data_IF_348897333217
#
_entry.id   IF_348897333217
#
_cell.length_a   1.000
_cell.length_b   1.000
_cell.length_c   1.000
_cell.angle_alpha   90.00
_cell.angle_beta   90.00
_cell.angle_gamma   90.00
#
_symmetry.space_group_name_H-M   'P 1'
#
loop_
_entity.id
_entity.type
_entity.pdbx_description
1 polymer ?
#
# COMPACT_ATOMS: atom_id res chain seq x y z
N UNK A 1 30.21 -17.85 8.06
CA UNK A 1 29.44 -16.75 8.25
C UNK A 1 27.98 -16.33 8.23
N UNK A 2 27.37 -15.52 8.71
CA UNK A 2 25.67 -15.53 8.57
C UNK A 2 25.64 -14.46 7.05
N UNK A 3 24.86 -15.27 6.19
CA UNK A 3 25.03 -14.01 5.29
C UNK A 3 23.31 -13.13 5.34
N UNK A 4 22.92 -12.12 5.14
CA UNK A 4 21.90 -11.15 5.46
C UNK A 4 21.90 -11.12 3.77
N UNK A 5 20.52 -11.31 3.14
CA UNK A 5 20.06 -10.64 2.15
C UNK A 5 19.07 -9.84 2.11
N UNK A 6 18.82 -8.42 1.70
CA UNK A 6 17.81 -7.25 1.56
C UNK A 6 17.63 -7.05 0.42
N UNK A 7 16.79 -6.32 0.47
CA UNK A 7 15.65 -5.94 -0.88
C UNK A 7 16.23 -4.82 -1.64
N UNK A 8 16.89 -4.25 -0.92
CA UNK A 8 17.69 -2.96 -1.29
C UNK A 8 18.82 -2.31 -0.73
N UNK A 9 19.62 -1.58 -1.15
CA UNK A 9 20.86 -1.08 -0.65
C UNK A 9 20.72 -0.37 0.44
N UNK A 10 19.93 0.71 0.83
CA UNK A 10 19.51 1.21 2.06
C UNK A 10 18.74 0.61 2.90
N UNK A 11 17.89 -0.83 2.74
CA UNK A 11 17.72 -1.50 4.23
C UNK A 11 19.12 -2.21 4.10
N UNK A 12 20.22 -2.83 3.37
CA UNK A 12 21.14 -3.40 3.83
C UNK A 12 22.05 -2.39 4.86
N UNK A 13 22.12 -1.37 4.53
CA UNK A 13 23.03 -0.36 5.59
C UNK A 13 22.46 -0.53 6.35
N UNK A 14 21.13 -0.33 6.63
CA UNK A 14 20.41 -0.13 8.17
C UNK A 14 20.54 -1.50 8.97
N UNK A 15 20.33 -2.49 8.31
CA UNK A 15 20.48 -3.98 8.77
C UNK A 15 22.25 -4.12 9.40
N UNK A 16 22.73 -3.57 8.26
CA UNK A 16 24.20 -4.09 9.02
C UNK A 16 24.68 -2.52 10.03
N UNK A 17 24.49 -1.91 10.16
CA UNK A 17 25.00 -0.87 11.63
C UNK A 17 24.17 -1.49 12.46
N UNK A 18 22.79 -1.72 12.60
CA UNK A 18 21.93 -2.58 13.75
C UNK A 18 22.82 -4.22 14.21
N UNK A 19 23.67 -4.59 13.24
CA UNK A 19 24.38 -5.40 13.50
C UNK A 19 25.67 -5.30 13.97
N UNK A 20 26.62 -4.55 13.47
CA UNK A 20 27.90 -4.04 13.55
C UNK A 20 28.73 -4.06 12.89
N UNK A 21 27.85 -4.34 11.24
CA UNK A 21 28.75 -5.15 10.26
C UNK A 21 29.34 -3.64 9.73
N UNK A 22 30.40 -3.06 9.81
CA UNK A 22 31.08 -1.93 9.25
C UNK A 22 31.72 -1.93 8.02
N UNK A 23 32.44 -2.94 7.61
CA UNK A 23 33.37 -3.21 6.51
C UNK A 23 32.91 -3.21 5.46
N UNK A 24 32.70 -1.96 4.40
CA UNK A 24 32.12 -2.08 3.02
C UNK A 24 32.79 -2.81 1.93
N UNK A 25 32.57 -3.33 1.80
CA UNK A 25 33.04 -4.53 0.53
C UNK A 25 32.33 -4.10 -0.87
N UNK A 26 32.83 -5.10 -2.35
CA UNK A 26 32.10 -4.39 -3.22
C UNK A 26 30.85 -5.35 -3.63
N UNK A 27 29.50 -5.21 -3.16
CA UNK A 27 28.32 -5.28 -3.45
C UNK A 27 27.65 -5.85 -1.80
N UNK A 28 28.69 -5.78 -1.03
CA UNK A 28 27.76 -6.64 0.41
C UNK A 28 28.63 -5.28 1.69
N UNK A 29 28.03 -5.65 2.87
CA UNK A 29 28.94 -5.16 4.37
C UNK A 29 29.49 -6.41 5.12
N UNK A 30 30.31 -6.38 5.54
CA UNK A 30 30.79 -7.27 6.90
C UNK A 30 31.31 -6.89 7.95
N UNK A 31 31.29 -7.74 8.69
CA UNK A 31 31.83 -7.50 10.03
C UNK A 31 30.33 -8.10 11.12
N UNK A 32 30.98 -8.48 12.17
CA UNK A 32 30.97 -9.61 13.42
C UNK A 32 30.02 -10.54 13.03
N UNK A 33 30.62 -11.26 12.12
CA UNK A 33 30.14 -12.40 11.85
C UNK A 33 29.00 -12.33 10.51
N UNK A 34 28.54 -11.48 10.11
CA UNK A 34 27.52 -10.94 9.52
C UNK A 34 28.34 -10.67 7.84
N UNK A 35 27.44 -10.76 6.87
CA UNK A 35 27.84 -10.25 5.39
C UNK A 35 26.44 -9.86 4.69
N UNK A 36 26.24 -8.55 5.39
CA UNK A 36 25.00 -8.34 4.79
C UNK A 36 25.12 -7.43 3.24
N UNK A 37 24.14 -8.32 1.93
CA UNK A 37 24.16 -7.56 0.79
C UNK A 37 22.91 -7.59 0.61
N UNK A 38 22.09 -6.98 -0.71
CA UNK A 38 21.23 -6.71 -1.40
C UNK A 38 20.90 -7.32 -2.93
N UNK A 39 19.64 -6.61 -3.02
CA UNK A 39 19.33 -6.76 -4.03
C UNK A 39 18.96 -5.50 -4.66
N UNK A 40 18.43 -5.24 -5.80
CA UNK A 40 17.54 -3.64 -6.57
C UNK A 40 16.67 -3.97 -6.80
N UNK A 41 15.80 -4.67 -6.04
CA UNK A 41 14.42 -5.16 -6.35
C UNK A 41 14.46 -6.73 -7.30
N UNK A 42 13.67 -6.58 -8.14
CA UNK A 42 13.94 -8.14 -8.92
C UNK A 42 15.33 -8.27 -9.97
N UNK A 43 15.86 -8.88 -9.47
CA UNK A 43 17.01 -9.16 -10.12
C UNK A 43 17.14 -10.38 -11.08
N UNK A 44 15.93 -11.27 -10.83
CA UNK A 44 15.33 -12.56 -11.35
C UNK A 44 13.80 -11.95 -12.31
N UNK A 45 13.77 -13.09 -13.28
CA UNK A 45 12.16 -12.85 -13.92
C UNK A 45 11.74 -14.05 -14.28
N UNK A 46 11.25 -14.83 -15.03
CA UNK A 46 10.38 -15.83 -15.58
C UNK A 46 10.66 -15.86 -16.87
N UNK A 47 11.45 -16.77 -17.51
CA UNK A 47 11.94 -16.73 -18.82
C UNK A 47 10.76 -16.56 -19.80
N UNK A 48 11.33 -16.24 -20.89
CA UNK A 48 10.74 -15.50 -22.11
C UNK A 48 10.22 -17.00 -23.24
N UNK A 49 8.64 -16.74 -23.78
CA UNK A 49 8.32 -17.62 -24.80
C UNK A 49 9.46 -18.22 -25.08
N UNK A 50 10.31 -17.54 -26.16
CA UNK A 50 11.45 -18.58 -26.95
C UNK A 50 12.13 -19.11 -26.20
N UNK A 51 12.43 -18.82 -24.73
CA UNK A 51 13.45 -19.50 -23.78
C UNK A 51 12.67 -20.94 -23.58
N UNK A 52 11.50 -21.30 -23.57
CA UNK A 52 11.25 -22.25 -23.57
C UNK A 52 10.70 -22.82 -25.05
N UNK A 53 10.55 -23.23 -26.11
CA UNK A 53 9.96 -22.82 -27.17
C UNK A 53 10.81 -22.21 -28.30
N UNK A 54 11.10 -22.52 -29.55
CA UNK A 54 12.03 -21.83 -30.44
C UNK A 54 10.80 -21.10 -31.43
N UNK A 55 9.95 -21.98 -32.05
CA UNK A 55 8.49 -21.56 -32.14
C UNK A 55 7.54 -20.97 -31.65
N UNK A 56 8.04 -20.20 -30.56
CA UNK A 56 7.21 -19.11 -29.78
C UNK A 56 7.82 -17.49 -29.86
N UNK A 57 8.77 -17.50 -30.23
CA UNK A 57 9.99 -16.64 -30.69
C UNK A 57 9.24 -15.45 -31.60
N UNK A 58 8.60 -16.18 -32.85
CA UNK A 58 7.92 -15.81 -33.58
C UNK A 58 6.30 -15.58 -33.14
N UNK A 59 5.82 -14.51 -33.31
CA UNK A 59 4.58 -13.99 -33.34
C UNK A 59 3.31 -14.72 -34.54
N UNK A 60 2.45 -15.54 -33.63
CA UNK A 60 1.35 -16.23 -34.57
C UNK A 60 0.31 -16.70 -33.96
N UNK A 61 -1.01 -17.00 -34.26
CA UNK A 61 -2.10 -17.70 -33.99
C UNK A 61 -1.92 -18.98 -33.58
N UNK A 62 -1.34 -19.73 -34.42
CA UNK A 62 -0.98 -21.10 -34.42
C UNK A 62 -0.17 -21.30 -33.21
N UNK A 63 0.57 -20.40 -32.70
CA UNK A 63 1.69 -21.12 -31.71
C UNK A 63 0.47 -19.97 -30.43
N UNK A 64 -1.08 -20.23 -30.20
CA UNK A 64 -1.07 -20.05 -28.84
C UNK A 64 -2.24 -21.34 -28.77
N UNK A 65 -2.66 -21.61 -27.53
CA UNK A 65 -1.93 -21.04 -26.01
C UNK A 65 -0.54 -21.48 -25.71
N UNK A 66 0.41 -20.39 -25.61
CA UNK A 66 2.22 -20.93 -25.09
C UNK A 66 1.66 -20.77 -23.67
N UNK A 67 1.69 -22.65 -23.14
CA UNK A 67 1.84 -23.03 -21.56
C UNK A 67 3.38 -23.81 -21.19
N UNK A 68 4.25 -23.53 -20.98
CA UNK A 68 5.18 -24.08 -20.76
C UNK A 68 4.99 -24.89 -19.77
N UNK A 69 5.69 -26.42 -19.54
CA UNK A 69 5.22 -27.50 -18.66
C UNK A 69 5.77 -27.51 -17.44
N UNK A 70 7.08 -26.30 -17.68
CA UNK A 70 7.38 -25.72 -16.27
C UNK A 70 8.15 -24.58 -16.34
N UNK A 71 7.97 -23.77 -15.01
CA UNK A 71 8.18 -22.01 -15.54
C UNK A 71 9.29 -22.69 -14.87
N UNK A 72 10.07 -21.56 -15.57
CA UNK A 72 11.51 -21.05 -15.35
C UNK A 72 12.09 -19.69 -14.98
N UNK A 73 12.99 -19.43 -14.07
CA UNK A 73 13.65 -17.85 -14.07
C UNK A 73 14.92 -17.80 -14.48
N UNK A 74 15.02 -16.35 -14.98
CA UNK A 74 16.42 -16.17 -15.49
C UNK A 74 16.69 -14.64 -14.67
N UNK A 75 17.67 -14.28 -14.70
CA UNK A 75 18.60 -13.09 -14.48
C UNK A 75 18.08 -12.28 -15.45
N UNK A 76 17.81 -10.83 -14.98
CA UNK A 76 17.44 -9.67 -15.59
C UNK A 76 18.80 -9.36 -16.59
N UNK A 77 18.91 -9.04 -17.98
CA UNK A 77 19.88 -8.60 -18.59
C UNK A 77 20.18 -7.45 -18.42
N UNK A 78 20.87 -6.82 -17.39
CA UNK A 78 21.50 -5.84 -16.56
C UNK A 78 22.86 -6.38 -16.19
N UNK A 79 23.63 -5.53 -16.61
CA UNK A 79 25.62 -5.45 -16.31
C UNK A 79 25.61 -5.39 -14.85
N UNK A 80 24.67 -4.61 -14.54
CA UNK A 80 24.52 -4.52 -12.77
C UNK A 80 24.27 -5.12 -11.92
N UNK A 81 22.94 -5.92 -12.64
CA UNK A 81 22.26 -7.07 -11.79
C UNK A 81 22.77 -8.06 -11.86
N UNK A 82 24.26 -8.69 -12.95
CA UNK A 82 24.58 -9.70 -13.23
C UNK A 82 25.97 -9.35 -12.18
N UNK A 83 26.69 -8.73 -11.96
CA UNK A 83 27.50 -8.17 -10.98
C UNK A 83 26.98 -8.41 -9.82
N UNK A 84 26.12 -7.97 -8.87
CA UNK A 84 25.40 -7.83 -7.94
C UNK A 84 24.98 -9.82 -7.70
N UNK A 85 24.66 -10.02 -8.75
CA UNK A 85 24.38 -11.34 -8.57
C UNK A 85 25.57 -12.61 -8.38
N UNK A 86 26.34 -12.34 -9.17
CA UNK A 86 27.88 -12.92 -9.02
C UNK A 86 28.48 -12.60 -7.13
N UNK A 87 27.82 -11.21 -6.82
CA UNK A 87 28.51 -11.70 -5.47
C UNK A 87 27.64 -12.15 -4.34
N UNK A 88 26.06 -11.84 -4.55
CA UNK A 88 25.27 -12.74 -4.09
C UNK A 88 25.67 -14.38 -4.01
N UNK A 89 25.59 -15.04 -4.88
CA UNK A 89 25.58 -16.52 -5.25
C UNK A 89 26.92 -16.70 -4.81
N UNK A 90 28.35 -16.06 -4.75
CA UNK A 90 29.56 -16.39 -3.85
C UNK A 90 29.31 -16.27 -2.34
N UNK A 91 29.01 -15.49 -1.91
CA UNK A 91 28.16 -15.51 -0.52
C UNK A 91 27.79 -16.18 -0.23
N UNK A 92 26.48 -16.91 -0.61
CA UNK A 92 25.58 -18.34 -0.43
C UNK A 92 26.18 -19.28 -0.22
N UNK A 93 27.19 -19.36 -1.32
CA UNK A 93 27.76 -20.95 -1.06
C UNK A 93 28.73 -21.22 -0.21
N UNK A 94 29.12 -19.83 0.44
CA UNK A 94 29.94 -20.31 1.75
C UNK A 94 29.42 -19.81 3.27
N UNK A 95 27.80 -19.46 2.97
CA UNK A 95 27.07 -19.35 3.93
C UNK A 95 26.55 -20.67 4.93
N UNK A 96 26.80 -20.15 6.12
CA UNK A 96 26.36 -21.32 7.25
C UNK A 96 25.05 -21.18 7.48
N UNK A 97 24.43 -19.90 7.09
CA UNK A 97 22.95 -20.12 7.39
C UNK A 97 22.54 -18.51 6.39
N UNK A 98 21.58 -18.22 5.55
CA UNK A 98 21.09 -17.15 4.88
C UNK A 98 20.13 -17.00 5.51
N UNK A 99 19.95 -15.26 6.00
CA UNK A 99 18.55 -14.35 6.77
C UNK A 99 18.10 -14.23 5.46
N UNK A 100 16.79 -13.74 4.85
CA UNK A 100 16.22 -12.77 4.36
C UNK A 100 15.26 -12.34 5.05
N UNK A 101 16.26 -11.11 4.19
CA UNK A 101 15.73 -9.73 4.99
C UNK A 101 14.49 -8.40 3.67
N UNK A 102 14.21 -9.57 3.04
CA UNK A 102 13.43 -8.58 1.42
C UNK A 102 12.04 -8.17 2.68
N UNK A 103 11.54 -7.07 2.03
CA UNK A 103 10.54 -6.50 2.25
C UNK A 103 9.30 -7.43 2.66
N UNK A 104 8.92 -7.19 4.01
CA UNK A 104 7.60 -7.99 4.70
C UNK A 104 6.68 -7.89 3.93
N UNK A 105 6.25 -8.91 2.76
CA UNK A 105 5.38 -9.19 1.53
C UNK A 105 5.47 -10.27 1.08
N UNK A 106 4.48 -10.07 -0.23
CA UNK A 106 4.43 -11.12 -1.11
C UNK A 106 4.82 -11.02 -2.02
N UNK A 107 5.71 -9.41 -2.51
CA UNK A 107 6.70 -9.57 -3.69
C UNK A 107 8.08 -10.02 -2.78
N UNK A 108 8.10 -9.22 -1.89
CA UNK A 108 9.20 -9.47 -0.93
C UNK A 108 9.77 -10.83 -1.03
N UNK A 109 8.99 -12.01 -0.26
CA UNK A 109 9.04 -13.26 -1.06
C UNK A 109 9.76 -14.36 -1.95
N UNK A 110 8.30 -13.45 -2.71
CA UNK A 110 9.12 -14.12 -4.43
C UNK A 110 10.71 -13.28 -5.22
N UNK A 111 11.17 -12.12 -4.81
CA UNK A 111 12.29 -11.84 -4.94
C UNK A 111 13.46 -12.66 -4.87
N UNK A 112 12.80 -12.52 -3.22
CA UNK A 112 14.68 -12.84 -2.54
C UNK A 112 14.49 -14.69 -2.47
N UNK A 113 13.13 -15.28 -2.56
CA UNK A 113 13.53 -16.91 -3.23
C UNK A 113 14.30 -16.85 -4.72
N UNK A 114 13.67 -15.95 -5.61
CA UNK A 114 14.23 -16.47 -7.08
C UNK A 114 15.61 -16.39 -7.01
N UNK A 115 15.87 -15.25 -5.93
CA UNK A 115 17.63 -15.06 -6.37
C UNK A 115 18.30 -15.89 -5.29
N UNK A 116 18.30 -16.62 -4.25
CA UNK A 116 18.43 -17.97 -3.52
C UNK A 116 18.58 -19.13 -4.31
N UNK A 117 16.92 -19.57 -4.93
CA UNK A 117 17.28 -20.24 -5.67
C UNK A 117 18.35 -20.47 -6.83
N UNK A 118 18.40 -19.15 -7.69
CA UNK A 118 19.18 -19.43 -8.75
C UNK A 118 20.70 -18.86 -8.27
N UNK A 119 20.51 -18.90 -7.31
CA UNK A 119 22.11 -18.55 -6.16
C UNK A 119 22.91 -19.81 -6.25
N UNK A 120 21.60 -21.24 -6.12
CA UNK A 120 21.84 -22.53 -5.46
C UNK A 120 22.52 -22.70 -4.15
N UNK A 121 21.71 -21.87 -3.40
CA UNK A 121 21.52 -21.68 -1.77
C UNK A 121 21.35 -23.02 -1.32
N UNK A 122 22.20 -23.71 -0.41
CA UNK A 122 21.70 -25.15 -0.14
C UNK A 122 21.22 -25.09 1.79
N UNK A 123 22.10 -23.96 2.10
CA UNK A 123 22.28 -23.73 3.94
C UNK A 123 20.94 -23.23 3.98
N UNK A 124 20.89 -23.83 5.88
CA UNK A 124 19.63 -23.22 6.28
C UNK A 124 19.16 -21.84 6.07
N UNK A 125 17.94 -21.23 6.01
CA UNK A 125 17.28 -19.89 5.69
C UNK A 125 16.24 -19.44 6.92
N UNK A 126 16.25 -18.49 7.21
CA UNK A 126 15.69 -17.64 8.06
C UNK A 126 15.31 -16.71 7.69
N UNK A 127 14.00 -16.03 8.01
CA UNK A 127 13.40 -14.86 7.66
C UNK A 127 13.37 -13.85 9.00
N UNK A 128 13.59 -12.45 8.52
CA UNK A 128 13.48 -11.69 9.25
C UNK A 128 12.66 -10.87 8.63
N UNK A 129 10.89 -10.84 9.13
CA UNK A 129 9.89 -10.41 9.35
C UNK A 129 9.44 -9.04 10.08
N UNK A 130 9.62 -7.72 9.26
CA UNK A 130 9.37 -6.71 10.23
C UNK A 130 8.86 -5.35 9.34
N UNK A 131 7.84 -5.05 9.92
CA UNK A 131 7.28 -3.35 9.46
C UNK A 131 7.95 -2.11 9.33
N UNK A 132 9.31 -1.84 10.13
CA UNK A 132 9.53 -0.74 10.26
C UNK A 132 10.88 -0.85 10.13
N UNK A 133 12.03 -0.36 10.14
CA UNK A 133 13.78 -0.01 10.17
C UNK A 133 14.15 0.65 10.94
N UNK A 134 13.50 1.33 12.44
CA UNK A 134 14.17 1.72 13.42
C UNK A 134 15.14 0.44 13.88
N UNK A 135 15.99 0.47 14.71
CA UNK A 135 16.81 0.04 15.33
C UNK A 135 16.50 -0.96 15.86
N UNK A 136 15.10 -0.62 17.19
CA UNK A 136 14.59 -2.00 17.98
C UNK A 136 13.94 -2.48 17.29
N UNK A 137 13.29 -2.21 16.05
CA UNK A 137 12.68 -2.85 15.47
C UNK A 137 13.10 -4.52 14.60
N UNK A 138 14.51 -3.71 13.88
CA UNK A 138 15.64 -4.63 13.81
C UNK A 138 16.00 -5.66 14.60
N UNK A 139 16.80 -5.60 15.50
CA UNK A 139 16.89 -5.82 16.90
C UNK A 139 15.89 -6.93 17.02
N UNK A 140 14.45 -6.69 17.49
CA UNK A 140 13.58 -7.56 18.05
C UNK A 140 13.32 -8.25 16.80
N UNK A 141 13.26 -8.08 15.53
CA UNK A 141 13.57 -8.92 14.36
C UNK A 141 14.05 -10.25 14.51
N UNK A 142 15.57 -9.62 14.71
CA UNK A 142 16.68 -11.08 14.67
C UNK A 142 16.77 -11.73 15.74
N UNK A 143 15.70 -11.49 16.85
CA UNK A 143 15.67 -12.17 18.37
C UNK A 143 14.51 -13.37 17.90
N UNK A 144 13.61 -12.93 16.61
CA UNK A 144 12.70 -13.48 16.44
C UNK A 144 12.55 -14.12 15.35
N UNK A 145 14.25 -14.20 14.80
CA UNK A 145 13.96 -14.95 13.42
C UNK A 145 12.97 -16.26 12.89
N UNK A 146 12.22 -16.20 11.98
CA UNK A 146 11.54 -17.54 11.69
C UNK A 146 12.10 -18.33 10.58
N UNK A 147 11.48 -19.87 10.74
CA UNK A 147 11.96 -20.59 9.43
C UNK A 147 11.14 -19.96 8.19
N UNK A 148 12.08 -19.87 7.28
CA UNK A 148 11.60 -19.88 5.74
C UNK A 148 10.47 -20.61 5.35
N UNK A 149 9.88 -21.64 5.63
CA UNK A 149 9.38 -22.64 5.38
C UNK A 149 7.69 -22.49 6.09
N UNK A 150 8.02 -21.25 7.04
CA UNK A 150 6.62 -20.62 7.34
C UNK A 150 5.63 -20.08 6.88
N UNK A 151 6.69 -19.30 5.76
CA UNK A 151 6.31 -18.61 4.55
C UNK A 151 6.28 -19.34 2.44
N UNK A 152 6.31 -20.58 2.93
CA UNK A 152 5.78 -21.47 1.94
C UNK A 152 4.52 -20.61 1.18
N UNK A 153 3.17 -20.99 1.85
CA UNK A 153 1.77 -20.38 1.34
C UNK A 153 2.19 -18.86 0.65
N UNK A 154 2.97 -18.15 1.31
CA UNK A 154 3.50 -16.71 0.73
C UNK A 154 3.97 -16.95 -0.59
N UNK A 155 5.08 -17.58 -0.71
CA UNK A 155 5.62 -17.58 -2.00
C UNK A 155 5.31 -18.27 -2.72
N UNK A 156 4.10 -18.93 -2.41
CA UNK A 156 3.09 -19.66 -3.82
C UNK A 156 2.43 -19.37 -4.52
N UNK A 157 1.70 -18.39 -3.36
CA UNK A 157 0.62 -17.26 -4.06
C UNK A 157 1.46 -16.01 -4.57
N UNK A 158 2.86 -15.61 -4.36
CA UNK A 158 3.63 -14.84 -5.50
C UNK A 158 4.07 -15.41 -6.82
N UNK A 159 4.32 -16.55 -6.41
CA UNK A 159 4.54 -17.64 -7.44
C UNK A 159 3.42 -17.69 -8.96
N UNK A 160 2.84 -18.32 -7.91
CA UNK A 160 1.43 -18.05 -8.68
C UNK A 160 0.66 -16.97 -9.43
N UNK A 161 0.67 -15.74 -8.85
CA UNK A 161 0.59 -14.62 -9.39
C UNK A 161 1.53 -14.42 -10.74
N UNK A 162 2.00 -14.77 -10.19
CA UNK A 162 3.86 -13.92 -11.30
C UNK A 162 3.19 -14.98 -12.82
N UNK A 163 3.26 -16.38 -12.65
CA UNK A 163 2.64 -16.96 -13.66
C UNK A 163 1.80 -16.90 -14.52
N UNK A 164 0.50 -16.77 -13.27
CA UNK A 164 -0.79 -16.28 -14.11
C UNK A 164 -0.56 -14.88 -14.79
N UNK A 165 0.37 -13.63 -14.27
CA UNK A 165 0.31 -12.89 -15.18
C UNK A 165 1.37 -12.94 -16.45
N UNK A 166 2.25 -13.98 -16.79
CA UNK A 166 3.06 -14.18 -17.51
C UNK A 166 1.89 -15.10 -18.65
N UNK A 167 1.49 -15.76 -18.00
CA UNK A 167 0.22 -16.59 -18.77
C UNK A 167 -0.91 -15.66 -19.79
N UNK A 168 -1.52 -14.93 -18.47
CA UNK A 168 -2.08 -13.68 -19.82
C UNK A 168 -1.89 -12.79 -20.48
N UNK A 169 -0.57 -12.24 -19.66
CA UNK A 169 0.28 -11.22 -20.45
C UNK A 169 0.77 -11.84 -21.71
N UNK A 170 1.34 -12.51 -21.82
CA UNK A 170 1.88 -13.37 -23.25
C UNK A 170 0.50 -13.43 -24.42
N UNK A 171 -0.43 -14.63 -23.31
CA UNK A 171 -1.23 -14.96 -24.64
C UNK A 171 -1.92 -14.28 -25.48
N UNK A 172 -2.55 -13.39 -24.12
CA UNK A 172 -3.58 -12.33 -24.43
C UNK A 172 -3.05 -11.12 -25.64
N UNK A 173 -1.70 -10.68 -24.96
CA UNK A 173 -1.28 -9.62 -25.71
C UNK A 173 -1.01 -9.79 -27.24
N UNK A 174 -0.13 -10.88 -27.51
CA UNK A 174 -0.32 -11.40 -28.89
C UNK A 174 -1.56 -12.00 -29.80
N UNK A 175 -2.21 -12.62 -28.72
CA UNK A 175 -3.56 -12.85 -29.46
C UNK A 175 -4.21 -11.63 -30.03
N UNK A 176 -4.52 -10.45 -28.75
CA UNK A 176 -5.27 -9.56 -29.73
C UNK A 176 -4.49 -8.57 -30.41
N UNK A 177 -2.70 -8.24 -30.13
CA UNK A 177 -1.88 -7.64 -30.93
C UNK A 177 -2.01 -8.58 -32.67
N UNK A 178 -2.33 -9.76 -32.59
CA UNK A 178 -2.12 -10.03 -33.92
C UNK A 178 -3.43 -9.84 -34.86
N UNK A 179 -4.64 -10.17 -33.94
CA UNK A 179 -6.14 -9.64 -34.85
C UNK A 179 -6.61 -8.48 -34.71
N UNK A 180 -6.39 -7.48 -33.81
CA UNK A 180 -6.67 -6.19 -33.63
C UNK A 180 -5.85 -4.73 -34.05
N UNK A 181 -4.40 -5.34 -33.71
CA UNK A 181 -3.13 -4.46 -33.92
C UNK A 181 -3.11 -3.88 -35.24
N UNK A 182 -2.81 -2.29 -35.56
CA UNK A 182 -2.80 -2.05 -36.42
C UNK A 182 -1.39 -1.16 -36.72
N UNK A 183 -0.90 -0.92 -37.72
CA UNK A 183 0.30 -0.42 -37.67
C UNK A 183 1.27 -0.92 -36.83
N UNK A 184 1.57 -1.81 -36.72
CA UNK A 184 2.55 -2.70 -35.60
C UNK A 184 2.34 -2.38 -33.83
N UNK A 185 1.23 -1.82 -33.69
CA UNK A 185 0.83 -1.15 -32.97
C UNK A 185 0.76 -2.42 -31.49
N UNK A 186 1.54 -2.79 -30.68
CA UNK A 186 1.22 -3.88 -29.59
C UNK A 186 -0.22 -3.07 -28.54
N UNK A 187 -0.88 -4.29 -28.52
CA UNK A 187 -2.07 -4.08 -27.71
C UNK A 187 -1.47 -5.15 -26.28
N UNK A 188 -1.06 -4.72 -25.58
CA UNK A 188 -0.83 -4.99 -24.14
C UNK A 188 -2.00 -5.51 -23.75
N UNK A 189 -2.39 -6.61 -22.93
CA UNK A 189 -3.35 -7.16 -22.23
C UNK A 189 -2.62 -7.48 -21.01
N UNK A 190 -2.98 -6.90 -20.15
CA UNK A 190 -2.79 -7.15 -18.15
C UNK A 190 -3.89 -7.42 -17.05
N UNK A 191 -3.63 -8.28 -16.46
CA UNK A 191 -4.21 -8.59 -14.98
C UNK A 191 -4.84 -7.29 -14.59
N UNK A 192 -3.86 -6.42 -14.31
CA UNK A 192 -4.28 -4.94 -13.81
C UNK A 192 -4.70 -3.55 -14.51
N UNK A 193 -3.44 -3.88 -16.26
CA UNK A 193 -3.76 -2.39 -16.82
C UNK A 193 -5.16 -2.61 -17.43
N UNK A 194 -5.36 -3.89 -17.86
CA UNK A 194 -6.41 -3.64 -18.78
C UNK A 194 -8.22 -3.50 -18.00
N UNK A 195 -8.49 -4.03 -16.61
CA UNK A 195 -9.50 -3.70 -16.03
C UNK A 195 -9.27 -2.13 -15.99
N UNK A 196 -8.70 -1.57 -15.09
CA UNK A 196 -8.19 -0.20 -15.39
C UNK A 196 -8.41 0.78 -16.54
N UNK A 197 -8.23 0.22 -17.93
CA UNK A 197 -8.96 1.30 -18.37
C UNK A 197 -10.14 0.74 -18.83
N UNK A 198 -10.41 -0.44 -18.78
CA UNK A 198 -12.09 -0.79 -18.65
C UNK A 198 -12.81 0.21 -18.16
N UNK A 199 -12.46 0.59 -16.47
CA UNK A 199 -13.09 1.60 -15.60
C UNK A 199 -13.58 2.98 -16.37
N UNK A 200 -12.09 3.15 -16.81
CA UNK A 200 -11.98 4.66 -17.83
C UNK A 200 -12.77 4.83 -18.30
N UNK A 201 -13.16 3.42 -19.70
CA UNK A 201 -13.96 3.68 -20.77
C UNK A 201 -15.35 3.49 -20.75
N UNK A 202 -15.51 2.87 -19.53
CA UNK A 202 -17.13 2.62 -19.31
C UNK A 202 -17.35 3.95 -18.50
N UNK A 203 -16.47 4.52 -17.72
CA UNK A 203 -16.86 6.14 -17.16
C UNK A 203 -17.28 7.08 -18.23
N UNK A 204 -16.11 6.91 -19.18
CA UNK A 204 -16.21 7.68 -20.59
C UNK A 204 -17.37 7.58 -21.13
N UNK A 205 -17.92 6.79 -21.36
CA UNK A 205 -18.88 5.77 -21.89
C UNK A 205 -20.67 6.20 -21.12
N UNK A 206 -20.45 6.23 -20.14
CA UNK A 206 -21.89 6.93 -18.93
C UNK A 206 -21.62 8.46 -19.35
N UNK A 207 -20.78 8.89 -19.40
CA UNK A 207 -20.54 10.52 -19.46
C UNK A 207 -21.29 10.96 -20.76
N UNK A 208 -20.49 10.59 -21.48
CA UNK A 208 -21.42 10.65 -23.20
C UNK A 208 -22.57 10.50 -23.19
N UNK A 209 -22.97 9.49 -22.86
CA UNK A 209 -24.67 8.76 -23.18
C UNK A 209 -25.53 10.00 -21.87
N UNK A 210 -24.66 10.46 -20.88
CA UNK A 210 -25.36 10.89 -19.76
C UNK A 210 -26.43 12.27 -20.15
N UNK A 211 -27.90 12.35 -19.72
CA UNK A 211 -29.29 12.95 -20.20
C UNK A 211 -29.29 13.40 -18.97
N UNK A 212 -28.89 14.68 -18.89
CA UNK A 212 -29.88 15.29 -17.66
C UNK A 212 -30.98 15.65 -17.80
N UNK A 213 -31.34 14.84 -16.53
CA UNK A 213 -32.89 15.06 -16.60
C UNK A 213 -33.66 16.26 -15.25
N UNK A 214 -34.14 17.35 -15.56
CA UNK A 214 -34.42 18.89 -14.54
C UNK A 214 -35.45 18.08 -13.44
N UNK A 215 -34.99 18.46 -12.55
CA UNK A 215 -35.53 18.72 -11.02
C UNK A 215 -35.96 19.97 -10.59
N UNK A 216 -36.99 20.01 -9.73
CA UNK A 216 -37.06 21.09 -9.06
C UNK A 216 -37.54 20.80 -7.54
N UNK A 217 -36.64 21.80 -6.49
CA UNK A 217 -37.01 22.17 -4.80
C UNK A 217 -37.52 22.81 -4.49
N UNK A 218 -38.25 22.85 -3.55
CA UNK A 218 -39.08 23.69 -2.48
C UNK A 218 -38.43 23.74 -1.85
N UNK A 219 -37.71 24.81 -1.25
CA UNK A 219 -36.82 25.72 0.25
C UNK A 219 -37.50 27.28 0.18
N UNK A 220 -37.91 27.52 1.50
CA UNK A 220 -38.05 28.31 2.33
C UNK A 220 -36.88 28.84 3.25
N UNK A 221 -36.74 30.22 3.31
CA UNK A 221 -35.74 30.66 4.24
C UNK A 221 -36.62 31.36 5.44
N UNK A 222 -36.31 31.00 6.54
CA UNK A 222 -36.18 31.58 7.93
C UNK A 222 -35.12 31.83 8.89
N UNK A 223 -34.60 33.03 8.83
CA UNK A 223 -33.79 33.44 10.13
C UNK A 223 -32.62 33.18 9.51
N UNK A 224 -32.00 33.10 8.40
CA UNK A 224 -31.03 32.72 7.91
C UNK A 224 -30.61 31.12 7.53
N UNK A 225 -31.74 30.11 8.05
CA UNK A 225 -31.65 28.75 7.78
C UNK A 225 -32.74 28.39 6.89
N UNK A 226 -32.15 27.63 5.71
CA UNK A 226 -32.97 26.74 4.65
C UNK A 226 -33.55 25.52 5.10
N UNK A 227 -34.97 25.52 4.98
CA UNK A 227 -36.17 24.50 4.69
C UNK A 227 -36.37 24.16 3.78
N UNK A 228 -35.94 22.49 3.38
CA UNK A 228 -36.74 21.81 2.32
C UNK A 228 -37.67 20.91 2.50
N UNK A 229 -38.41 20.88 1.33
CA UNK A 229 -39.78 20.27 1.37
C UNK A 229 -39.40 18.53 1.95
N UNK A 230 -40.22 17.99 2.65
CA UNK A 230 -39.85 16.43 2.86
C UNK A 230 -40.26 15.78 1.42
N UNK A 231 -41.27 16.36 0.90
CA UNK A 231 -41.38 15.59 -0.91
C UNK A 231 -40.13 14.95 -1.59
N UNK A 232 -39.21 16.03 -1.25
CA UNK A 232 -38.03 16.09 -2.04
C UNK A 232 -37.83 16.81 -3.48
N UNK A 233 -36.97 16.16 -4.15
CA UNK A 233 -37.10 16.79 -5.24
C UNK A 233 -38.76 15.90 -6.38
N UNK A 234 -39.03 17.31 -6.96
CA UNK A 234 -40.11 17.35 -8.38
C UNK A 234 -39.23 17.07 -9.86
N UNK A 235 -40.21 15.90 -10.34
CA UNK A 235 -39.83 15.63 -11.59
C UNK A 235 -40.04 16.43 -12.61
N UNK A 236 -41.37 16.95 -12.28
CA UNK A 236 -42.30 18.26 -13.08
C UNK A 236 -42.12 19.12 -12.78
N UNK A 237 -42.52 20.42 -13.60
CA UNK A 237 -42.20 21.99 -13.03
C UNK A 237 -43.65 21.94 -12.58
N UNK A 238 -44.61 21.55 -13.42
CA UNK A 238 -45.94 21.94 -12.45
C UNK A 238 -46.38 21.54 -11.55
N UNK A 239 -46.11 20.08 -10.94
CA UNK A 239 -46.14 19.56 -9.74
C UNK A 239 -45.25 20.54 -8.87
N UNK A 240 -44.20 21.19 -8.93
CA UNK A 240 -43.68 22.17 -7.63
C UNK A 240 -44.03 23.17 -7.21
N UNK A 241 -44.82 24.07 -8.94
CA UNK A 241 -45.63 25.30 -8.43
C UNK A 241 -47.01 24.99 -8.00
N UNK A 242 -47.87 23.65 -8.21
CA UNK A 242 -48.81 23.68 -7.44
C UNK A 242 -48.71 23.68 -6.11
N UNK A 243 -47.24 22.58 -5.57
CA UNK A 243 -47.38 22.79 -4.29
C UNK A 243 -46.93 24.10 -3.91
N UNK A 244 -46.02 24.84 -4.14
CA UNK A 244 -45.71 25.99 -3.87
C UNK A 244 -47.42 26.84 -3.79
N UNK A 245 -47.97 26.88 -4.35
CA UNK A 245 -49.30 27.44 -4.68
C UNK A 245 -50.29 27.40 -3.28
N UNK A 246 -50.04 25.65 -2.95
CA UNK A 246 -50.86 25.42 -1.64
C UNK A 246 -50.18 25.84 -0.65
N UNK A 247 -48.80 26.17 -0.54
CA UNK A 247 -47.97 26.39 0.81
C UNK A 247 -47.76 27.86 1.21
N UNK A 248 -47.61 28.80 -0.11
CA UNK A 248 -46.91 30.17 -0.10
C UNK A 248 -47.89 31.15 0.61
N UNK A 249 -48.82 30.96 0.95
CA UNK A 249 -49.82 31.70 1.96
C UNK A 249 -50.11 31.86 3.03
N UNK A 250 -49.72 30.01 3.55
CA UNK A 250 -49.80 29.51 4.95
C UNK A 250 -48.67 29.94 6.09
N UNK A 251 -48.97 30.07 7.17
CA UNK A 251 -48.14 30.35 8.29
C UNK A 251 -46.62 29.15 8.23
N UNK A 252 -45.78 29.87 8.60
CA UNK A 252 -45.01 28.55 8.72
C UNK A 252 -44.91 28.49 10.05
N UNK A 253 -45.29 27.40 10.59
CA UNK A 253 -45.97 26.34 11.94
C UNK A 253 -44.59 25.38 12.09
N UNK A 254 -44.15 25.39 13.03
CA UNK A 254 -43.22 24.53 13.41
C UNK A 254 -43.79 23.18 14.56
N UNK A 255 -44.00 22.25 13.85
CA UNK A 255 -44.73 21.30 14.32
C UNK A 255 -44.49 19.99 15.38
N UNK A 256 -42.65 20.25 14.93
CA UNK A 256 -41.88 19.20 16.17
C UNK A 256 -40.33 19.89 16.22
N UNK A 257 -40.00 19.22 17.41
CA UNK A 257 -38.49 19.57 17.44
C UNK A 257 -37.64 18.50 17.78
N UNK A 258 -37.28 18.13 17.22
CA UNK A 258 -36.34 16.73 17.82
C UNK A 258 -34.54 17.02 17.97
N UNK A 259 -34.06 16.71 18.93
CA UNK A 259 -32.69 16.57 19.35
C UNK A 259 -32.34 15.14 19.32
N UNK A 260 -31.80 15.01 18.09
CA UNK A 260 -30.63 13.64 18.62
C UNK A 260 -29.11 13.78 18.98
N UNK A 261 -28.38 13.55 20.25
CA UNK A 261 -27.47 13.34 20.33
C UNK A 261 -27.04 12.20 19.92
N UNK A 262 -25.45 12.49 19.02
CA UNK A 262 -25.06 11.09 17.85
C UNK A 262 -23.34 11.84 18.54
N UNK A 263 -22.04 10.70 17.99
CA UNK A 263 -21.06 10.98 18.46
C UNK A 263 -20.65 10.66 16.48
N UNK A 264 -19.76 11.51 15.98
CA UNK A 264 -18.57 11.72 15.26
C UNK A 264 -17.00 10.90 15.44
N UNK A 265 -17.00 9.77 14.86
CA UNK A 265 -15.55 8.96 14.99
C UNK A 265 -14.61 9.90 14.33
N UNK A 266 -12.95 9.16 15.15
CA UNK A 266 -12.11 9.85 14.41
C UNK A 266 -12.55 8.93 12.99
N UNK A 267 -11.46 9.37 12.09
CA UNK A 267 -11.12 8.58 10.74
C UNK A 267 -10.72 7.55 11.00
N UNK A 268 -10.52 6.46 10.14
CA UNK A 268 -9.81 5.07 10.34
C UNK A 268 -8.32 5.52 10.26
N UNK A 269 -7.20 4.68 10.63
CA UNK A 269 -5.76 4.89 10.01
C UNK A 269 -5.22 4.53 8.54
N UNK A 270 -4.31 5.02 8.15
CA UNK A 270 -4.78 4.98 6.23
C UNK A 270 -3.55 3.28 5.85
N UNK A 271 -4.09 2.92 5.41
CA UNK A 271 -3.95 2.29 4.13
C UNK A 271 -2.91 2.48 3.19
N UNK A 272 -2.17 2.13 1.78
CA UNK A 272 -1.61 2.97 1.47
C UNK A 272 -3.28 3.81 0.33
N UNK A 273 -3.75 2.87 -0.40
CA UNK A 273 -4.93 3.19 -1.02
C UNK A 273 -5.45 4.57 -0.41
N UNK A 274 -6.25 4.57 0.66
CA UNK A 274 -6.93 5.62 1.40
C UNK A 274 -5.84 6.74 1.71
N UNK A 275 -4.81 6.75 1.90
CA UNK A 275 -3.85 7.52 1.71
C UNK A 275 -3.14 8.09 0.54
N UNK A 276 -3.35 7.42 -0.38
CA UNK A 276 -3.33 7.91 -2.03
C UNK A 276 -4.46 9.08 -2.15
N UNK A 277 -5.70 8.75 -1.82
CA UNK A 277 -6.90 9.29 -2.18
C UNK A 277 -7.27 10.47 -1.60
N UNK A 278 -6.75 10.32 0.18
CA UNK A 278 -6.50 12.03 0.69
C UNK A 278 -5.28 12.53 -0.24
N UNK A 279 -4.10 12.61 0.17
CA UNK A 279 -2.93 13.23 -0.84
C UNK A 279 -3.62 13.62 -2.39
N UNK A 280 -4.22 12.90 -3.21
CA UNK A 280 -4.58 13.42 -4.02
C UNK A 280 -5.80 14.75 -3.86
N UNK A 281 -6.57 14.44 -3.19
CA UNK A 281 -7.68 15.52 -2.85
C UNK A 281 -6.98 16.70 -2.59
N UNK A 282 -6.00 16.37 -1.45
CA UNK A 282 -5.48 17.75 -0.62
C UNK A 282 -4.71 18.25 -1.46
N UNK A 283 -3.80 17.41 -2.17
CA UNK A 283 -2.74 18.45 -2.90
C UNK A 283 -2.72 18.05 -4.24
N UNK A 284 -3.50 17.29 -4.94
CA UNK A 284 -3.24 17.04 -6.66
C UNK A 284 -2.07 16.05 -6.42
N UNK A 285 -1.41 15.04 -5.64
CA UNK A 285 -0.74 14.10 -6.12
C UNK A 285 -1.16 12.62 -6.60
N UNK A 286 -0.30 12.56 -7.21
CA UNK A 286 -0.47 10.85 -8.21
C UNK A 286 -0.50 10.01 -7.08
N UNK A 287 -1.51 8.58 -7.52
CA UNK A 287 -1.42 7.71 -6.57
C UNK A 287 0.63 7.21 -6.71
N UNK A 288 1.59 7.29 -7.66
CA UNK A 288 2.68 6.87 -8.04
C UNK A 288 3.41 7.82 -6.77
N UNK A 289 3.30 9.28 -7.05
CA UNK A 289 4.27 10.11 -6.51
C UNK A 289 3.69 9.52 -4.18
N UNK A 290 2.20 9.73 -4.00
CA UNK A 290 2.61 8.94 -2.65
C UNK A 290 3.01 8.20 -2.67
N UNK A 291 3.07 7.04 -3.38
CA UNK A 291 3.77 5.98 -2.65
C UNK A 291 5.53 5.95 -2.56
N UNK A 292 5.30 6.91 -3.85
CA UNK A 292 7.50 7.58 -3.72
C UNK A 292 7.26 7.87 -2.30
N UNK A 293 6.92 9.24 -1.99
CA UNK A 293 6.90 9.53 -0.89
C UNK A 293 6.91 8.96 0.52
N UNK A 294 6.15 8.12 0.61
CA UNK A 294 5.40 7.26 1.53
C UNK A 294 7.00 6.18 1.69
N UNK A 295 7.08 5.80 0.71
CA UNK A 295 8.36 5.11 0.63
C UNK A 295 9.47 5.11 1.28
N UNK A 296 9.53 6.83 0.73
CA UNK A 296 11.03 7.47 1.70
C UNK A 296 10.77 7.94 2.98
N UNK A 297 9.65 7.96 3.24
CA UNK A 297 9.54 8.20 4.68
C UNK A 297 9.44 7.14 5.42
N UNK A 298 9.01 5.74 4.81
CA UNK A 298 9.75 4.57 5.73
C UNK A 298 11.05 4.14 5.32
N UNK A 299 11.93 4.28 4.40
CA UNK A 299 13.46 4.41 4.80
C UNK A 299 14.31 5.59 5.68
N UNK A 300 13.09 6.59 5.53
CA UNK A 300 13.63 7.90 7.05
C UNK A 300 13.36 6.98 8.17
N UNK A 301 12.88 5.90 8.23
CA UNK A 301 12.31 4.96 9.43
C UNK A 301 11.50 6.20 10.43
N UNK A 302 10.23 7.40 9.75
CA UNK A 302 9.78 8.15 10.66
C UNK A 302 8.16 7.38 10.17
N UNK A 303 7.54 6.76 9.68
CA UNK A 303 6.89 5.56 9.17
C UNK A 303 6.95 4.62 8.98
N UNK A 304 6.01 3.75 9.10
CA UNK A 304 5.52 2.04 8.75
C UNK A 304 5.71 1.88 7.93
N UNK A 305 5.56 0.31 7.77
CA UNK A 305 5.79 0.06 6.01
C UNK A 305 4.69 0.36 5.50
N UNK A 306 4.75 1.19 4.18
CA UNK A 306 3.48 1.81 3.39
C UNK A 306 3.11 0.92 2.71
N UNK A 307 3.20 -0.43 2.10
CA UNK A 307 2.27 -1.37 0.80
C UNK A 307 0.94 -1.79 1.86
N UNK A 308 0.15 -1.52 2.57
CA UNK A 308 -0.19 -2.29 3.50
C UNK A 308 -1.69 -1.94 2.78
N UNK A 309 -2.88 -3.35 3.13
CA UNK A 309 -3.88 -2.94 2.61
C UNK A 309 -5.03 -3.28 4.33
N UNK A 310 -4.69 -2.59 5.59
CA UNK A 310 -5.88 -2.58 6.53
C UNK A 310 -5.46 -1.47 7.00
N UNK A 311 -6.23 -0.78 7.65
CA UNK A 311 -6.45 0.18 8.46
C UNK A 311 -6.37 0.20 9.41
N UNK A 312 -6.27 -1.09 10.13
CA UNK A 312 -6.19 -1.09 12.21
C UNK A 312 -4.69 -1.84 12.03
N UNK A 313 -4.66 -1.71 13.62
CA UNK A 313 -3.56 -2.17 14.31
C UNK A 313 -3.46 -3.59 14.94
N UNK A 314 -2.40 -4.26 15.48
CA UNK A 314 -2.78 -5.49 15.57
C UNK A 314 -2.26 -4.93 17.26
N UNK A 315 -3.09 -5.90 18.38
CA UNK A 315 -2.83 -5.62 19.89
C UNK A 315 -1.10 -5.28 20.41
N UNK A 316 -0.16 -5.79 20.10
CA UNK A 316 1.07 -5.77 20.14
C UNK A 316 1.91 -4.33 19.89
N UNK A 317 0.94 -3.44 19.37
CA UNK A 317 1.00 -2.25 19.05
C UNK A 317 0.99 -1.57 20.19
N UNK A 318 -0.18 -1.63 20.32
CA UNK A 318 -1.14 -0.81 21.68
C UNK A 318 0.14 -0.53 22.87
N UNK A 319 0.63 -1.47 23.52
CA UNK A 319 1.78 -0.45 24.22
C UNK A 319 2.76 0.15 23.91
N UNK A 320 3.32 0.34 22.48
CA UNK A 320 4.46 1.22 21.91
C UNK A 320 3.81 2.67 21.72
N UNK A 321 2.10 3.07 21.54
CA UNK A 321 1.79 4.07 21.38
C UNK A 321 2.08 5.16 22.22
N UNK A 322 2.10 5.24 23.59
CA UNK A 322 2.78 6.78 24.70
C UNK A 322 3.65 6.57 23.56
N UNK A 323 5.24 5.84 23.45
CA UNK A 323 6.03 5.86 22.92
C UNK A 323 6.57 6.92 21.91
N UNK A 324 5.38 6.54 20.72
CA UNK A 324 5.27 7.40 19.49
C UNK A 324 4.66 8.22 19.40
N UNK A 325 4.02 8.32 20.39
CA UNK A 325 3.27 9.76 20.69
C UNK A 325 4.07 10.81 21.06
N UNK A 326 4.94 10.43 22.44
CA UNK A 326 6.25 10.92 22.44
C UNK A 326 7.00 11.40 21.70
N UNK A 327 7.48 10.69 20.86
CA UNK A 327 8.01 11.25 19.71
C UNK A 327 8.17 11.89 18.69
N UNK A 328 6.42 12.74 18.61
CA UNK A 328 5.92 13.16 17.81
C UNK A 328 6.12 14.76 18.19
N UNK A 329 7.49 15.26 18.35
CA UNK A 329 8.04 16.50 18.36
C UNK A 329 7.32 17.63 17.99
N UNK A 330 6.61 17.80 16.97
CA UNK A 330 6.52 18.68 15.97
C UNK A 330 4.79 18.93 16.15
N UNK A 331 4.21 17.91 17.10
CA UNK A 331 2.80 17.77 17.40
C UNK A 331 2.66 18.09 18.71
N UNK A 332 3.38 18.33 19.68
CA UNK A 332 3.46 18.56 20.93
C UNK A 332 1.63 18.93 21.30
N UNK A 333 1.28 19.90 21.23
CA UNK A 333 -0.13 20.40 21.43
C UNK A 333 -1.15 19.77 21.15
N UNK A 334 -0.86 18.70 20.12
CA UNK A 334 -1.87 17.75 19.87
C UNK A 334 -1.57 16.75 20.65
N UNK A 335 -0.40 16.36 20.87
CA UNK A 335 -0.24 15.16 21.97
C UNK A 335 -0.45 15.05 23.51
N UNK A 336 0.18 16.43 23.83
CA UNK A 336 0.05 16.55 25.53
C UNK A 336 -1.61 16.51 26.27
N UNK A 337 -2.28 16.63 25.39
CA UNK A 337 -4.17 15.77 26.10
C UNK A 337 -3.86 14.69 26.26
N UNK A 338 -3.42 13.74 25.44
CA UNK A 338 -3.37 12.43 25.25
C UNK A 338 -2.33 11.67 26.36
N UNK A 339 -1.06 12.50 26.69
CA UNK A 339 -0.05 12.01 27.50
C UNK A 339 -0.30 11.81 29.10
N UNK A 340 -1.22 12.53 29.20
CA UNK A 340 -1.86 12.60 30.93
C UNK A 340 -3.09 11.75 30.92
N UNK A 341 -3.20 10.75 30.16
CA UNK A 341 -5.01 9.48 30.39
C UNK A 341 -4.21 8.68 30.04
N UNK A 342 -5.07 7.59 30.37
CA UNK A 342 -5.11 6.20 29.96
C UNK A 342 -5.66 5.77 28.28
N UNK A 343 -4.87 5.95 27.10
CA UNK A 343 -5.64 5.51 25.93
C UNK A 343 -6.16 4.58 25.30
N UNK A 344 -7.42 5.07 24.83
CA UNK A 344 -8.64 4.10 24.50
C UNK A 344 -7.85 3.06 23.52
N UNK A 345 -8.11 2.05 23.83
CA UNK A 345 -8.03 0.70 23.09
C UNK A 345 -9.22 0.14 22.59
N UNK A 346 -9.82 0.89 21.47
CA UNK A 346 -10.76 0.59 20.46
C UNK A 346 -10.82 -0.35 19.80
N UNK A 347 -11.94 -1.49 19.50
CA UNK A 347 -11.98 -2.16 18.31
C UNK A 347 -11.85 -1.73 17.00
N UNK A 348 -12.40 -0.11 17.06
CA UNK A 348 -11.71 0.03 15.84
C UNK A 348 -10.55 0.70 15.65
N UNK A 349 -9.80 0.73 15.89
CA UNK A 349 -8.25 1.20 15.86
C UNK A 349 -7.68 -0.38 15.98
N UNK A 350 -7.61 -1.39 16.69
CA UNK A 350 -6.98 -2.13 17.45
C UNK A 350 -8.21 -3.65 16.64
N UNK A 351 -7.45 -4.27 15.96
CA UNK A 351 -8.02 -5.89 15.44
C UNK A 351 -7.51 -6.49 14.73
N UNK A 352 -7.03 -7.64 15.46
CA UNK A 352 -6.32 -7.96 15.33
C UNK A 352 -6.40 -9.17 14.30
N UNK A 353 -7.78 -9.62 14.07
CA UNK A 353 -8.39 -10.35 13.12
C UNK A 353 -8.21 -9.69 11.44
N UNK A 354 -8.04 -8.29 11.26
CA UNK A 354 -7.98 -7.39 10.27
C UNK A 354 -6.91 -6.88 10.50
N UNK A 355 -5.95 -7.22 10.26
CA UNK A 355 -4.17 -7.22 10.29
C UNK A 355 -3.70 -8.73 9.81
N UNK A 356 -3.38 -8.54 8.65
CA UNK A 356 -2.55 -9.68 7.68
C UNK A 356 -1.19 -9.92 8.16
N UNK A 357 -0.37 -9.43 7.70
CA UNK A 357 1.11 -9.25 7.21
C UNK A 357 1.67 -7.92 7.72
N UNK A 358 0.74 -6.69 7.68
CA UNK A 358 1.55 -5.60 8.04
C UNK A 358 -0.03 -4.88 8.94
N UNK A 359 0.34 -4.11 10.19
CA UNK A 359 -0.79 -2.99 10.06
C UNK A 359 -0.74 -1.94 9.40
N UNK A 360 -1.67 -1.03 9.72
CA UNK A 360 -2.05 0.40 9.44
C UNK A 360 -0.75 1.34 9.06
N UNK A 361 -0.71 2.38 8.30
CA UNK A 361 0.95 3.16 8.40
C UNK A 361 0.48 3.76 9.64
N UNK A 362 1.36 3.97 10.13
CA UNK A 362 1.52 4.79 11.38
C UNK A 362 3.22 5.49 11.82
N UNK A 363 3.15 6.52 12.02
CA UNK A 363 4.75 6.84 12.42
C UNK A 363 5.06 6.04 13.62
N UNK A 364 6.91 5.91 13.24
CA UNK A 364 7.49 5.03 14.08
C UNK A 364 7.53 5.86 15.95
N UNK A 365 7.59 7.21 15.31
CA UNK A 365 8.08 8.26 16.82
C UNK A 365 9.05 8.68 16.73
N UNK A 366 10.11 8.12 15.85
CA UNK A 366 11.11 8.73 15.56
C UNK A 366 11.05 10.22 14.79
N UNK A 367 11.59 11.56 15.83
CA UNK A 367 11.82 12.84 15.36
C UNK A 367 11.82 13.04 13.53
N UNK A 368 10.76 13.79 12.95
CA UNK A 368 10.78 14.12 11.41
C UNK A 368 11.64 15.13 10.89
N UNK A 369 13.00 14.78 10.53
CA UNK A 369 13.92 15.80 10.43
C UNK A 369 14.06 15.50 9.12
N UNK A 370 14.86 16.59 8.35
CA UNK A 370 15.09 16.61 7.11
C UNK A 370 14.08 15.99 6.20
N UNK A 371 12.92 16.48 6.08
CA UNK A 371 11.76 16.04 4.80
C UNK A 371 11.92 17.59 4.48
N UNK A 372 11.39 16.77 2.93
CA UNK A 372 11.24 17.65 2.10
C UNK A 372 9.58 18.25 2.64
N UNK A 373 9.57 19.32 1.52
CA UNK A 373 7.76 19.84 1.76
C UNK A 373 7.09 18.75 0.83
N UNK A 374 7.34 18.26 -0.08
CA UNK A 374 6.04 16.66 -0.24
C UNK A 374 6.04 15.68 0.69
N UNK A 375 7.18 15.02 1.36
CA UNK A 375 7.17 14.70 2.52
C UNK A 375 6.44 14.68 3.51
N UNK A 376 6.64 16.23 3.98
CA UNK A 376 6.04 16.71 5.24
C UNK A 376 4.50 16.53 5.23
N UNK A 377 4.49 17.28 3.90
CA UNK A 377 3.07 17.01 3.68
C UNK A 377 2.09 15.70 4.07
N UNK A 378 2.54 15.04 3.68
CA UNK A 378 2.44 12.99 3.25
C UNK A 378 2.32 12.50 5.22
N UNK A 379 3.53 13.13 5.84
CA UNK A 379 3.51 12.78 6.90
C UNK A 379 2.88 13.40 7.93
N UNK A 380 2.50 14.46 7.49
CA UNK A 380 1.20 15.60 8.30
C UNK A 380 0.23 14.48 8.52
N UNK A 381 -0.55 14.49 7.03
CA UNK A 381 -1.55 13.30 7.26
C UNK A 381 -1.25 12.12 7.81
N UNK A 382 -0.75 11.71 8.24
CA UNK A 382 -0.05 10.36 8.79
C UNK A 382 -0.29 10.62 10.08
N UNK A 383 0.37 11.62 10.50
CA UNK A 383 0.74 11.57 12.19
C UNK A 383 -0.45 12.08 12.56
N UNK A 384 -0.83 13.45 11.67
CA UNK A 384 -2.67 13.94 12.52
C UNK A 384 -3.52 12.41 12.46
N UNK A 385 -3.82 11.90 11.59
CA UNK A 385 -4.51 10.28 11.53
C UNK A 385 -4.46 9.84 12.80
N UNK A 386 -3.02 9.11 12.86
CA UNK A 386 -2.39 8.39 13.68
C UNK A 386 -2.79 9.18 15.52
N UNK A 387 -2.73 10.49 15.76
CA UNK A 387 -2.95 11.18 16.79
C UNK A 387 -4.78 11.44 17.19
N UNK A 388 -5.32 11.63 15.94
CA UNK A 388 -6.94 11.82 16.21
C UNK A 388 -7.20 10.32 16.33
N UNK A 389 -6.76 9.24 16.39
CA UNK A 389 -7.51 7.74 16.49
C UNK A 389 -7.19 7.43 18.61
N UNK A 390 -6.69 8.54 18.75
CA UNK A 390 -6.42 8.50 20.26
C UNK A 390 -7.66 8.97 21.35
N UNK A 391 -7.63 10.31 20.18
CA UNK A 391 -9.10 11.35 20.60
C UNK A 391 -10.69 10.22 21.00
N UNK A 392 -11.01 11.18 22.20
CA UNK A 392 -12.45 10.60 22.08
C UNK A 392 -13.42 11.37 20.72
N UNK A 393 -14.78 10.53 21.06
CA UNK A 393 -15.52 11.01 19.47
C UNK A 393 -15.82 12.17 19.78
N UNK A 394 -16.25 12.59 18.52
CA UNK A 394 -16.83 14.41 18.77
C UNK A 394 -18.51 14.09 18.99
N UNK A 395 -18.69 14.63 20.05
CA UNK A 395 -20.41 14.79 20.31
C UNK A 395 -20.56 15.68 19.43
N UNK A 396 -22.09 15.28 19.14
CA UNK A 396 -22.60 15.94 18.22
C UNK A 396 -24.12 16.16 18.22
N UNK A 397 -25.20 17.16 17.81
CA UNK A 397 -26.34 17.39 18.72
C UNK A 397 -27.12 17.83 16.97
N UNK A 398 -27.54 16.89 16.25
CA UNK A 398 -28.56 17.17 15.44
C UNK A 398 -30.02 17.49 15.65
N UNK A 399 -30.33 18.76 15.62
CA UNK A 399 -31.73 19.32 15.64
C UNK A 399 -32.74 19.15 14.06
N UNK A 400 -34.07 18.64 14.12
CA UNK A 400 -34.47 18.62 13.47
C UNK A 400 -35.78 19.24 13.51
N UNK A 401 -36.17 19.74 13.08
CA UNK A 401 -37.61 20.64 13.02
C UNK A 401 -38.28 20.79 11.54
#
# INVERSE_FOLDING_TARGET
MKVCIAEKPSVAREIAEVLGATQRMNGYIEGNGYQVTWTFGHLCTLKEPHEYAENWKRWSLGSLPMIPPRFGIKLIENPTYEQQFKVIESLMQNAEMVINCGDAGQEGELIQRWVMQKAGCKCPVYRLWISSLTEEAIREGFQKLKEQTEFNKLYEAGLSRAIGDWLLGMNATRLYTLRYGQNRQVLSIGRVQTPTLALIVNRQAEIDNFKPEPYWELKTIYRNTTFSTTKGKFTKKEEGEAFLEKVKEQDFTVTSITEKKGKEFAPRLFDLTSLQVECNKKFAFTADDTLKLIQSLYEKKVTTYPRVDTTFLSDDIYPKVPNTLKGLVDYTELTAPLMNQKLPKSKKVFDNSKVTDHHAIIPTGVPARNLTDTERKVYDLVARRFIAAFYPDCEISTTTV
#
